data_IF_680828553658
#
_entry.id   IF_680828553658
#
_cell.length_a   1.000
_cell.length_b   1.000
_cell.length_c   1.000
_cell.angle_alpha   90.00
_cell.angle_beta   90.00
_cell.angle_gamma   90.00
#
_symmetry.space_group_name_H-M   'P 1'
#
loop_
_entity.id
_entity.type
_entity.pdbx_description
1 polymer ?
#
# COMPACT_ATOMS: atom_id res chain seq x y z
N UNK A 1 19.62 46.61 28.89
CA UNK A 1 19.60 45.72 29.41
C UNK A 1 18.33 44.76 29.54
N UNK A 2 18.01 43.98 28.30
CA UNK A 2 18.81 43.08 27.50
C UNK A 2 17.72 41.31 27.84
N UNK A 3 18.30 40.99 26.52
CA UNK A 3 17.45 39.80 26.14
C UNK A 3 17.94 38.71 26.96
N UNK A 4 17.34 37.51 27.35
CA UNK A 4 17.07 36.39 26.60
C UNK A 4 16.15 35.07 26.55
N UNK A 5 15.40 34.92 26.27
CA UNK A 5 15.17 33.50 26.10
C UNK A 5 14.38 33.28 24.70
N UNK A 6 14.98 31.96 23.94
CA UNK A 6 14.94 31.57 22.69
C UNK A 6 13.37 30.52 22.83
N UNK A 7 12.27 30.70 21.85
CA UNK A 7 11.69 29.23 21.54
C UNK A 7 12.45 28.36 20.78
N UNK A 8 13.19 27.31 21.28
CA UNK A 8 13.59 26.14 20.97
C UNK A 8 12.45 26.04 19.46
N UNK A 9 12.63 25.72 18.63
CA UNK A 9 11.70 24.95 17.41
C UNK A 9 13.29 23.90 16.77
N UNK A 10 13.31 22.74 17.47
CA UNK A 10 12.91 21.10 16.69
C UNK A 10 11.94 21.18 16.54
N UNK A 11 11.49 20.30 15.27
CA UNK A 11 11.25 19.24 14.73
C UNK A 11 11.91 19.84 13.19
N UNK A 12 12.94 19.36 12.41
CA UNK A 12 13.14 19.09 11.53
C UNK A 12 12.08 17.87 10.67
N UNK A 13 10.54 17.86 10.75
CA UNK A 13 9.93 16.89 10.20
C UNK A 13 10.43 16.72 8.70
N UNK A 14 11.57 15.32 8.79
CA UNK A 14 11.18 14.53 7.89
C UNK A 14 10.79 14.42 7.15
N UNK A 15 10.23 15.20 5.87
CA UNK A 15 9.38 14.67 5.09
C UNK A 15 9.29 13.26 4.31
N UNK A 16 9.26 11.81 4.95
CA UNK A 16 9.26 11.04 4.33
C UNK A 16 8.15 11.21 3.19
N UNK A 17 8.80 11.72 2.05
CA UNK A 17 8.18 11.67 0.64
C UNK A 17 8.25 10.48 0.60
N UNK A 18 6.98 9.84 0.06
CA UNK A 18 6.24 8.29 -0.20
C UNK A 18 6.29 8.60 -1.52
N UNK A 19 7.39 9.13 -2.02
CA UNK A 19 7.29 9.26 -3.77
C UNK A 19 6.84 7.69 -3.98
N UNK A 20 5.53 7.52 -4.83
CA UNK A 20 4.69 6.81 -5.39
C UNK A 20 5.75 6.68 -6.63
N UNK A 21 6.36 5.59 -6.03
CA UNK A 21 7.33 4.44 -6.60
C UNK A 21 6.88 4.08 -7.83
N UNK A 22 5.44 3.96 -8.11
CA UNK A 22 4.97 3.70 -9.63
C UNK A 22 5.35 3.38 -10.67
N UNK A 23 6.55 4.21 -11.08
CA UNK A 23 6.53 4.91 -12.32
C UNK A 23 7.96 3.74 -13.54
N UNK A 24 8.40 3.02 -12.52
CA UNK A 24 9.25 2.39 -13.36
C UNK A 24 9.11 0.68 -13.63
N UNK A 25 8.07 0.13 -13.12
CA UNK A 25 7.86 -1.20 -12.65
C UNK A 25 7.97 -2.00 -13.99
N UNK A 26 7.05 -1.50 -14.84
CA UNK A 26 6.87 -1.89 -16.26
C UNK A 26 7.60 -2.58 -17.08
N UNK A 27 9.46 -2.00 -17.28
CA UNK A 27 9.51 -2.77 -17.82
C UNK A 27 10.11 -3.96 -17.18
N UNK A 28 10.21 -4.61 -16.04
CA UNK A 28 10.93 -6.04 -15.56
C UNK A 28 9.39 -6.61 -15.72
N UNK A 29 7.94 -6.51 -16.13
CA UNK A 29 7.14 -7.02 -15.96
C UNK A 29 6.89 -7.71 -17.87
N UNK A 30 7.85 -6.45 -18.73
CA UNK A 30 7.85 -6.82 -20.27
C UNK A 30 8.26 -8.00 -20.57
N UNK A 31 8.84 -9.23 -20.08
CA UNK A 31 9.20 -10.56 -20.29
C UNK A 31 7.65 -11.51 -19.84
N UNK A 32 6.96 -11.18 -19.19
CA UNK A 32 6.05 -11.46 -18.79
C UNK A 32 5.02 -11.54 -19.51
N UNK A 33 4.68 -10.12 -19.59
CA UNK A 33 3.47 -9.59 -20.66
C UNK A 33 3.97 -10.79 -22.14
N UNK A 34 4.89 -10.22 -22.69
CA UNK A 34 5.40 -11.34 -24.08
C UNK A 34 5.32 -12.26 -24.03
N UNK A 35 5.12 -13.15 -23.02
CA UNK A 35 5.22 -14.56 -22.65
C UNK A 35 3.71 -14.91 -22.65
N UNK A 36 2.92 -14.37 -22.16
CA UNK A 36 1.05 -14.13 -22.14
C UNK A 36 0.85 -14.09 -23.31
N UNK A 37 1.22 -13.09 -24.05
CA UNK A 37 0.51 -12.72 -25.00
C UNK A 37 0.90 -13.86 -26.73
N UNK A 38 1.91 -14.04 -26.88
CA UNK A 38 2.68 -15.10 -27.46
C UNK A 38 1.90 -16.50 -27.17
N UNK A 39 1.46 -16.46 -25.93
CA UNK A 39 0.78 -18.31 -25.43
C UNK A 39 -0.73 -18.01 -25.10
N UNK A 40 -1.39 -16.48 -25.85
CA UNK A 40 -2.43 -16.61 -25.74
C UNK A 40 -3.35 -16.40 -27.03
N UNK A 41 -4.06 -17.32 -27.07
CA UNK A 41 -5.10 -17.72 -28.21
C UNK A 41 -5.71 -16.49 -29.31
N UNK A 42 -5.42 -16.09 -30.48
CA UNK A 42 -5.88 -15.46 -31.23
C UNK A 42 -7.13 -15.66 -31.66
N UNK A 43 -8.21 -14.30 -31.80
CA UNK A 43 -9.53 -15.16 -31.87
C UNK A 43 -9.55 -14.96 -33.29
N UNK A 44 -9.11 -14.84 -34.29
CA UNK A 44 -9.47 -14.95 -35.87
C UNK A 44 -8.78 -16.38 -36.36
N UNK A 45 -6.91 -16.88 -35.61
CA UNK A 45 -6.56 -18.23 -35.83
C UNK A 45 -7.06 -19.14 -35.39
N UNK A 46 -7.78 -18.52 -34.52
CA UNK A 46 -8.04 -19.87 -33.35
C UNK A 46 -6.82 -20.48 -32.99
N UNK A 47 -5.11 -20.01 -32.88
CA UNK A 47 -4.26 -20.56 -32.30
C UNK A 47 -3.29 -19.77 -31.46
N UNK A 48 -2.26 -19.77 -31.03
CA UNK A 48 -1.77 -19.05 -30.88
C UNK A 48 -0.58 -18.46 -31.15
N UNK A 49 0.07 -17.28 -31.05
CA UNK A 49 1.27 -17.12 -31.79
C UNK A 49 2.81 -17.84 -32.11
N UNK A 50 3.01 -18.29 -30.60
CA UNK A 50 4.09 -19.01 -30.26
C UNK A 50 3.73 -20.31 -31.21
N UNK A 51 2.50 -21.14 -31.12
CA UNK A 51 2.26 -22.30 -31.86
C UNK A 51 2.56 -22.27 -33.09
N UNK A 52 1.49 -20.74 -34.06
CA UNK A 52 1.97 -20.97 -35.35
C UNK A 52 3.39 -20.38 -36.01
N UNK A 53 4.34 -20.27 -34.71
CA UNK A 53 5.69 -19.69 -35.48
C UNK A 53 6.51 -20.90 -35.20
N UNK A 54 6.14 -21.69 -34.33
CA UNK A 54 7.23 -22.77 -34.31
C UNK A 54 7.01 -24.46 -34.18
N UNK A 55 5.07 -24.42 -34.28
CA UNK A 55 4.51 -25.74 -34.07
C UNK A 55 3.96 -26.44 -32.66
N UNK A 56 4.92 -25.82 -31.51
CA UNK A 56 4.81 -26.48 -30.33
C UNK A 56 3.69 -25.60 -29.00
N UNK A 57 4.00 -25.82 -28.40
CA UNK A 57 3.28 -25.20 -27.02
C UNK A 57 4.97 -25.40 -26.02
N UNK A 58 5.19 -24.39 -25.66
CA UNK A 58 6.43 -24.56 -24.17
C UNK A 58 5.24 -25.24 -23.13
N UNK A 59 5.95 -25.76 -22.46
CA UNK A 59 5.54 -26.38 -21.13
C UNK A 59 5.89 -25.66 -19.90
N UNK A 60 5.34 -24.79 -19.21
CA UNK A 60 5.70 -24.11 -18.30
C UNK A 60 5.27 -25.01 -17.49
N UNK A 61 6.10 -25.70 -17.12
CA UNK A 61 5.66 -26.69 -16.07
C UNK A 61 6.80 -26.09 -14.86
N UNK A 62 6.66 -25.02 -14.20
CA UNK A 62 7.31 -24.34 -12.87
C UNK A 62 8.05 -25.94 -12.03
N UNK A 63 9.23 -26.37 -12.01
CA UNK A 63 9.34 -27.40 -11.08
C UNK A 63 9.38 -26.64 -9.83
N UNK A 64 8.31 -26.61 -9.02
CA UNK A 64 8.64 -26.69 -7.77
C UNK A 64 9.11 -27.50 -6.91
N UNK A 65 10.73 -26.98 -7.20
CA UNK A 65 11.33 -28.13 -6.45
C UNK A 65 10.80 -28.76 -5.34
N UNK A 66 10.68 -30.28 -5.21
CA UNK A 66 10.01 -31.08 -3.87
C UNK A 66 10.25 -29.85 -2.62
N UNK A 67 8.70 -29.82 -2.10
CA UNK A 67 8.97 -29.30 -0.87
C UNK A 67 9.60 -29.73 0.31
N UNK A 68 11.34 -29.59 0.12
CA UNK A 68 12.02 -29.24 1.15
C UNK A 68 11.47 -29.00 2.23
N UNK A 69 11.41 -29.74 3.48
CA UNK A 69 11.29 -29.06 4.87
C UNK A 69 12.24 -28.38 4.89
N UNK A 70 12.44 -27.50 4.96
CA UNK A 70 13.75 -26.75 5.45
C UNK A 70 13.42 -26.10 7.15
N UNK A 71 14.39 -26.78 8.10
CA UNK A 71 13.73 -26.61 9.32
C UNK A 71 14.25 -25.29 10.12
N UNK A 72 15.08 -24.87 9.35
CA UNK A 72 15.47 -23.25 8.91
C UNK A 72 14.23 -22.36 8.83
N UNK A 73 14.06 -22.79 7.85
CA UNK A 73 13.22 -21.79 7.51
C UNK A 73 11.48 -21.74 8.08
N UNK A 74 11.25 -22.94 8.69
CA UNK A 74 10.56 -23.38 9.53
C UNK A 74 9.92 -22.37 10.85
N UNK A 75 11.08 -22.33 11.76
CA UNK A 75 11.88 -21.77 12.72
C UNK A 75 11.61 -20.14 12.22
N UNK A 76 12.14 -19.80 11.68
CA UNK A 76 12.48 -18.32 11.10
C UNK A 76 10.74 -18.13 10.38
N UNK A 77 9.50 -18.65 10.24
CA UNK A 77 8.79 -18.64 9.77
C UNK A 77 7.49 -18.20 11.14
N UNK A 78 7.66 -19.42 12.31
CA UNK A 78 7.68 -19.22 13.12
C UNK A 78 7.53 -18.13 14.37
N UNK A 79 8.39 -17.80 14.46
CA UNK A 79 9.53 -16.58 15.05
C UNK A 79 9.23 -15.44 14.37
N UNK A 80 8.29 -15.35 13.01
CA UNK A 80 7.82 -13.73 12.41
C UNK A 80 6.77 -13.72 13.00
N UNK A 81 6.05 -14.97 12.87
CA UNK A 81 4.47 -15.14 13.40
C UNK A 81 4.32 -14.84 14.65
N UNK A 82 5.47 -14.87 15.62
CA UNK A 82 5.03 -14.88 17.12
C UNK A 82 5.42 -12.97 17.26
N UNK A 83 6.69 -12.36 16.80
CA UNK A 83 6.95 -11.18 16.70
C UNK A 83 5.71 -10.49 15.98
N UNK A 84 5.09 -10.89 14.87
CA UNK A 84 3.45 -9.93 14.28
C UNK A 84 2.57 -10.23 15.40
N UNK A 85 2.44 -11.07 16.10
CA UNK A 85 1.34 -11.06 16.84
C UNK A 85 1.70 -9.76 18.08
N UNK A 86 3.06 -10.22 18.24
CA UNK A 86 3.75 -9.14 19.47
C UNK A 86 2.97 -7.90 19.05
N UNK A 87 3.50 -7.43 17.73
CA UNK A 87 3.65 -6.05 17.01
C UNK A 87 2.11 -5.80 17.12
N UNK A 88 1.52 -6.70 16.61
CA UNK A 88 -0.39 -5.99 16.55
C UNK A 88 -1.41 -5.67 18.05
N UNK A 89 -0.50 -6.77 19.03
CA UNK A 89 -1.13 -6.54 20.34
C UNK A 89 -0.67 -5.14 20.90
N UNK A 90 0.92 -4.57 20.65
CA UNK A 90 1.18 -3.45 21.00
C UNK A 90 0.76 -2.15 20.04
N UNK A 91 0.40 -2.43 18.67
CA UNK A 91 -0.40 -1.34 17.74
C UNK A 91 -1.55 -1.21 18.60
N UNK A 92 -2.19 -1.98 18.94
CA UNK A 92 -4.05 -2.13 19.17
C UNK A 92 -3.71 -1.43 20.84
N UNK A 93 -2.73 -1.65 21.75
CA UNK A 93 -2.79 -0.71 23.05
C UNK A 93 -2.36 0.82 22.70
N UNK A 94 -1.56 0.93 21.92
CA UNK A 94 -0.73 2.20 21.75
C UNK A 94 -2.69 2.87 20.46
N UNK A 95 -3.14 2.46 20.18
CA UNK A 95 -4.36 3.03 19.75
C UNK A 95 -5.04 3.40 20.58
N UNK A 96 -5.57 2.18 21.64
CA UNK A 96 -6.36 2.51 22.66
C UNK A 96 -5.90 3.46 23.44
N UNK A 97 -4.83 3.79 23.76
CA UNK A 97 -4.20 4.74 24.21
C UNK A 97 -4.64 6.04 23.97
N UNK A 98 -4.28 6.43 22.65
CA UNK A 98 -4.38 7.72 21.75
C UNK A 98 -5.90 8.20 21.70
N UNK A 99 -6.54 6.87 21.65
CA UNK A 99 -8.17 7.31 21.75
C UNK A 99 -8.41 7.88 23.15
N UNK A 100 -8.13 6.73 24.57
CA UNK A 100 -8.61 7.43 25.59
C UNK A 100 -7.97 8.95 25.84
N UNK A 101 -6.86 9.16 25.48
CA UNK A 101 -6.56 10.50 26.02
C UNK A 101 -6.89 11.42 24.54
N UNK A 102 -7.21 11.07 23.62
CA UNK A 102 -7.83 12.41 22.51
C UNK A 102 -9.23 12.28 22.67
N UNK A 103 -10.02 11.27 23.66
CA UNK A 103 -11.53 11.08 23.77
C UNK A 103 -11.67 12.41 25.00
N UNK A 104 -10.61 12.65 25.85
CA UNK A 104 -10.84 13.38 26.90
C UNK A 104 -10.93 14.81 26.77
N UNK A 105 -10.13 15.48 25.48
CA UNK A 105 -9.56 16.86 24.97
C UNK A 105 -10.80 16.78 23.65
N UNK A 106 -11.78 16.22 23.37
CA UNK A 106 -12.88 15.82 22.57
C UNK A 106 -14.13 16.14 22.69
N UNK A 107 -15.16 16.92 22.03
CA UNK A 107 -16.43 17.25 22.93
C UNK A 107 -17.18 16.36 21.88
N UNK A 108 -18.32 15.18 22.24
CA UNK A 108 -18.92 14.52 21.35
C UNK A 108 -19.49 14.87 20.29
N UNK A 109 -18.82 14.16 19.03
CA UNK A 109 -19.68 14.43 17.88
C UNK A 109 -21.56 15.39 17.59
N UNK A 110 -21.47 16.36 16.84
CA UNK A 110 -22.76 16.95 16.45
C UNK A 110 -23.60 15.48 15.78
N UNK A 111 -24.75 15.63 16.13
CA UNK A 111 -25.72 14.57 15.85
C UNK A 111 -26.22 15.88 14.41
N UNK A 112 -26.01 14.93 13.32
CA UNK A 112 -26.70 15.35 12.12
C UNK A 112 -27.54 14.91 11.55
N UNK A 113 -28.80 15.66 10.58
CA UNK A 113 -29.92 14.96 10.30
C UNK A 113 -29.73 14.67 9.14
N UNK A 114 -30.30 13.56 7.91
CA UNK A 114 -30.22 13.76 6.77
C UNK A 114 -31.09 14.73 6.00
N UNK A 115 -29.69 15.43 5.24
CA UNK A 115 -30.75 16.55 4.13
C UNK A 115 -29.86 17.20 4.97
N UNK A 116 -29.39 17.48 6.23
CA UNK A 116 -28.77 18.44 6.55
C UNK A 116 -27.55 19.68 6.05
N UNK A 117 -27.32 21.00 5.69
CA UNK A 117 -26.36 21.21 5.09
C UNK A 117 -25.35 21.81 6.40
N UNK A 118 -24.18 21.56 5.96
CA UNK A 118 -23.13 21.82 7.16
C UNK A 118 -21.60 22.33 6.11
N UNK A 119 -21.31 23.37 7.08
CA UNK A 119 -20.05 24.27 6.39
C UNK A 119 -18.65 23.45 6.39
N UNK A 120 -18.15 22.98 6.04
CA UNK A 120 -16.98 22.23 5.64
C UNK A 120 -15.83 23.29 5.59
N UNK A 121 -14.87 23.33 6.22
CA UNK A 121 -13.33 23.85 6.14
C UNK A 121 -12.66 22.73 4.82
N UNK A 122 -12.41 23.56 4.04
CA UNK A 122 -11.78 23.09 2.80
C UNK A 122 -10.05 22.23 2.93
N UNK A 123 -9.89 22.92 4.22
CA UNK A 123 -8.15 23.43 4.62
C UNK A 123 -7.82 21.63 4.78
N UNK A 124 -8.41 20.67 5.45
CA UNK A 124 -8.14 19.62 5.68
C UNK A 124 -8.81 18.48 4.61
N UNK A 125 -9.47 18.44 3.95
CA UNK A 125 -10.08 17.92 3.33
C UNK A 125 -9.40 17.80 1.55
N UNK A 126 -8.92 16.60 1.36
CA UNK A 126 -8.25 16.05 0.55
C UNK A 126 -9.47 15.58 -0.61
N UNK A 127 -9.69 16.44 -1.68
CA UNK A 127 -10.04 15.57 -2.73
C UNK A 127 -9.28 14.75 -3.33
N UNK A 128 -10.08 13.70 -4.53
CA UNK A 128 -8.85 12.72 -4.95
C UNK A 128 -8.12 13.67 -5.99
N UNK A 129 -8.66 14.94 -6.57
CA UNK A 129 -8.04 15.52 -7.12
C UNK A 129 -7.34 16.42 -6.90
N UNK A 130 -5.95 16.18 -7.33
CA UNK A 130 -4.64 17.28 -6.22
C UNK A 130 -4.87 18.97 -6.61
N UNK A 131 -5.91 19.32 -7.36
CA UNK A 131 -5.92 20.46 -7.57
C UNK A 131 -7.25 21.51 -7.57
N UNK A 132 -7.06 22.32 -6.78
CA UNK A 132 -8.75 23.37 -6.47
C UNK A 132 -9.41 23.45 -7.41
N UNK A 133 -8.64 23.89 -8.56
CA UNK A 133 -9.10 24.34 -9.86
C UNK A 133 -10.88 23.32 -10.35
N UNK A 134 -9.71 22.57 -10.24
CA UNK A 134 -10.74 20.79 -10.86
C UNK A 134 -12.04 19.73 -10.18
N UNK A 135 -12.02 20.74 -8.96
CA UNK A 135 -13.27 20.31 -8.43
C UNK A 135 -14.46 21.12 -8.77
N UNK A 136 -15.08 20.77 -9.79
CA UNK A 136 -16.56 21.52 -10.04
C UNK A 136 -17.85 20.63 -9.73
#
# INVERSE_FOLDING_TARGET
MDSWSVPTSHLRLTSVHIVHTSRTYWVDYLPLAKFVFNNHKNASTKQTPFFANYGFHPTFSPILSDIFSVPAAEDLSDRLQHIHQELKAELRYAQELQQKYFNCHVLPSPKYKPDQLVWLLRRNICTTCLSLKLDH
#
